data_IF_448245396268
#
_entry.id   IF_448245396268
#
_cell.length_a   1.000
_cell.length_b   1.000
_cell.length_c   1.000
_cell.angle_alpha   90.00
_cell.angle_beta   90.00
_cell.angle_gamma   90.00
#
_symmetry.space_group_name_H-M   'P 1'
#
loop_
_entity.id
_entity.type
_entity.pdbx_description
1 polymer ?
#
# COMPACT_ATOMS: atom_id res chain seq x y z
N UNK A 1 12.00 -7.56 0.82
CA UNK A 1 12.53 -6.87 -0.72
C UNK A 1 13.20 -5.37 0.04
N UNK A 2 14.15 -5.31 -0.33
CA UNK A 2 14.93 -3.97 0.13
C UNK A 2 14.18 -2.61 -0.67
N UNK A 3 14.34 -1.98 0.11
CA UNK A 3 13.70 -0.53 -0.88
C UNK A 3 11.93 -0.58 -0.19
N UNK A 4 11.55 -1.35 0.47
CA UNK A 4 9.98 -0.96 0.67
C UNK A 4 10.04 0.27 1.92
N UNK A 5 10.66 0.11 2.45
CA UNK A 5 10.39 1.19 3.77
C UNK A 5 10.92 2.35 3.03
N UNK A 6 11.85 2.38 2.23
CA UNK A 6 11.61 4.16 1.18
C UNK A 6 10.78 4.05 0.53
N UNK A 7 10.27 3.35 0.16
CA UNK A 7 8.80 3.41 -1.14
C UNK A 7 7.79 3.69 -0.03
N UNK A 8 7.82 3.26 1.32
CA UNK A 8 6.67 4.11 2.15
C UNK A 8 6.99 4.83 3.03
N UNK A 9 7.79 6.15 2.74
CA UNK A 9 8.48 7.12 3.44
C UNK A 9 7.77 8.14 1.83
N UNK A 10 8.27 8.06 0.98
CA UNK A 10 7.42 7.90 -0.89
C UNK A 10 6.12 7.95 -0.48
N UNK A 11 5.47 7.00 -0.58
CA UNK A 11 4.22 6.77 -0.83
C UNK A 11 3.60 7.66 0.11
N UNK A 12 3.94 7.98 1.62
CA UNK A 12 3.38 8.46 2.74
C UNK A 12 3.81 10.25 1.79
N UNK A 13 4.21 10.65 1.55
CA UNK A 13 4.81 11.87 1.04
C UNK A 13 3.67 12.29 -0.30
N UNK A 14 3.30 11.45 -1.09
CA UNK A 14 2.47 11.43 -2.28
C UNK A 14 0.80 11.63 -1.87
N UNK A 15 0.96 10.88 -0.23
CA UNK A 15 -0.64 11.30 0.09
C UNK A 15 -0.88 12.20 1.15
N UNK A 16 0.57 12.81 1.82
CA UNK A 16 0.02 14.12 2.86
C UNK A 16 0.53 15.08 1.87
N UNK A 17 0.65 14.96 0.22
CA UNK A 17 0.75 15.86 -0.90
C UNK A 17 -0.92 16.73 -1.09
N UNK A 18 -2.09 15.74 -0.61
CA UNK A 18 -3.55 15.85 -0.72
C UNK A 18 -4.36 16.04 0.77
N UNK A 19 -3.83 15.14 1.22
CA UNK A 19 -4.48 15.17 3.11
C UNK A 19 -3.78 16.06 3.89
N UNK A 20 -4.35 16.91 4.66
CA UNK A 20 -3.57 17.87 5.46
C UNK A 20 -3.09 17.21 6.66
N UNK A 21 -4.22 16.06 7.21
CA UNK A 21 -3.88 15.21 8.72
C UNK A 21 -2.91 14.42 7.79
N UNK A 22 -1.60 14.78 8.45
CA UNK A 22 -0.49 13.55 8.37
C UNK A 22 -0.61 12.59 8.84
N UNK A 23 -1.43 11.82 9.91
CA UNK A 23 -1.86 11.04 10.92
C UNK A 23 -2.49 10.01 9.60
N UNK A 24 -3.68 10.90 9.24
CA UNK A 24 -4.77 10.22 7.89
C UNK A 24 -3.76 9.68 6.90
N UNK A 25 -3.21 10.61 6.26
CA UNK A 25 -2.32 10.50 4.92
C UNK A 25 -1.38 9.73 5.31
N UNK A 26 -0.85 9.43 6.77
CA UNK A 26 0.36 8.13 6.36
C UNK A 26 -0.44 6.59 6.84
N UNK A 27 -1.45 6.77 7.61
CA UNK A 27 -2.57 5.89 7.59
C UNK A 27 -2.61 5.02 6.63
N UNK A 28 -3.65 6.01 5.80
CA UNK A 28 -4.14 6.27 4.27
C UNK A 28 -2.77 5.40 3.29
N UNK A 29 -1.94 5.70 3.47
CA UNK A 29 -0.66 5.45 2.27
C UNK A 29 -0.56 4.09 2.66
N UNK A 30 0.03 4.03 4.23
CA UNK A 30 0.10 2.48 4.46
C UNK A 30 -0.82 0.92 4.48
N UNK A 31 -2.28 1.56 4.45
CA UNK A 31 -3.40 0.42 4.23
C UNK A 31 -3.23 0.71 2.99
N UNK A 32 -3.38 1.33 1.94
CA UNK A 32 -2.83 0.89 0.54
C UNK A 32 -1.57 0.21 0.35
N UNK A 33 -0.52 0.61 1.16
CA UNK A 33 0.45 -0.34 0.68
C UNK A 33 0.42 -1.71 0.93
N UNK A 34 -0.36 -1.92 2.12
CA UNK A 34 -0.41 -3.03 2.91
C UNK A 34 -1.52 -4.27 1.99
N UNK A 35 -2.71 -3.54 1.43
CA UNK A 35 -3.30 -4.24 0.70
C UNK A 35 -2.73 -4.78 -0.47
N UNK A 36 -2.48 -3.48 -1.30
CA UNK A 36 -1.45 -4.50 -2.33
C UNK A 36 -0.11 -5.49 -2.18
N UNK A 37 0.23 -5.22 -0.92
CA UNK A 37 1.17 -6.49 -0.25
C UNK A 37 1.06 -7.26 0.11
N UNK A 38 -0.58 -7.55 1.02
CA UNK A 38 -1.30 -8.67 0.93
C UNK A 38 -1.93 -9.38 -0.06
N UNK A 39 -2.33 -8.61 -1.04
CA UNK A 39 -2.58 -9.22 -2.53
C UNK A 39 -1.96 -10.33 -3.21
N UNK A 40 -0.54 -9.23 -3.35
CA UNK A 40 0.47 -9.61 -4.51
C UNK A 40 0.99 -10.76 -3.23
N UNK A 41 0.92 -10.89 -1.90
CA UNK A 41 1.81 -12.00 -1.40
C UNK A 41 1.26 -13.61 -1.48
N UNK A 42 -0.47 -13.38 -1.59
CA UNK A 42 -1.48 -14.73 -2.06
C UNK A 42 -1.03 -14.78 -3.60
N UNK A 43 -0.42 -13.89 -4.43
CA UNK A 43 -0.38 -14.79 -5.77
C UNK A 43 1.51 -15.18 -5.87
N UNK A 44 2.17 -14.81 -5.17
CA UNK A 44 3.47 -15.30 -5.29
C UNK A 44 4.13 -16.21 -4.38
N UNK A 45 5.48 -17.15 -5.46
CA UNK A 45 5.81 -17.95 -5.00
C UNK A 45 7.53 -17.62 -3.97
N UNK A 46 7.53 -16.73 -4.16
CA UNK A 46 8.90 -15.87 -3.76
C UNK A 46 9.31 -15.06 -3.63
N UNK A 47 9.85 -14.08 -2.93
CA UNK A 47 10.66 -12.46 -2.86
C UNK A 47 10.72 -11.26 -4.37
N UNK A 48 11.14 -12.69 -5.22
CA UNK A 48 11.05 -12.12 -6.71
C UNK A 48 9.93 -11.90 -7.39
N UNK A 49 8.96 -12.81 -7.61
CA UNK A 49 7.62 -12.77 -7.76
C UNK A 49 6.51 -12.14 -7.24
N UNK A 50 6.80 -11.83 -5.54
CA UNK A 50 6.11 -11.11 -4.94
C UNK A 50 6.49 -9.63 -5.34
N UNK A 51 7.79 -9.17 -5.85
CA UNK A 51 8.18 -7.78 -6.16
C UNK A 51 7.47 -7.63 -7.46
N UNK A 52 6.84 -8.37 -8.46
CA UNK A 52 6.75 -8.28 -9.35
C UNK A 52 4.73 -7.61 -9.27
N UNK A 53 4.08 -9.02 -8.42
CA UNK A 53 2.76 -8.74 -8.24
C UNK A 53 3.17 -7.43 -7.14
N UNK A 54 3.17 -7.43 -6.35
CA UNK A 54 3.29 -6.15 -5.74
C UNK A 54 3.02 -4.87 -6.31
N UNK A 55 3.88 -4.12 -7.11
CA UNK A 55 3.89 -3.48 -8.45
C UNK A 55 3.02 -3.49 -9.21
N UNK A 56 2.23 -4.44 -9.78
CA UNK A 56 0.99 -4.77 -10.22
C UNK A 56 -0.37 -4.41 -9.45
N UNK A 57 -0.21 -5.12 -7.77
CA UNK A 57 -1.33 -4.70 -7.65
C UNK A 57 -1.22 -3.43 -6.53
N UNK A 58 -0.14 -2.75 -6.82
CA UNK A 58 -0.53 -1.35 -6.36
C UNK A 58 -0.60 -0.22 -7.58
N UNK A 59 -0.76 -0.63 -8.99
CA UNK A 59 -1.24 -0.24 -10.12
C UNK A 59 -2.37 -0.14 -10.22
N UNK A 60 -3.22 -1.58 -10.01
CA UNK A 60 -4.41 -1.76 -10.44
C UNK A 60 -5.16 -1.85 -9.15
N UNK A 61 -4.28 -1.28 -8.31
CA UNK A 61 -5.25 -0.81 -6.33
C UNK A 61 -6.56 0.14 -7.38
N UNK A 62 -8.13 -0.25 -6.30
CA UNK A 62 -8.88 0.57 -6.61
C UNK A 62 -9.72 0.99 -5.49
N UNK A 63 -10.46 1.72 -5.74
CA UNK A 63 -11.87 1.80 -4.37
C UNK A 63 -12.57 0.65 -3.98
N UNK A 64 -13.01 -0.35 -4.78
CA UNK A 64 -13.54 -1.70 -4.43
C UNK A 64 -12.60 -2.35 -3.44
N UNK A 65 -11.01 -2.02 -3.75
CA UNK A 65 -10.12 -3.08 -3.40
C UNK A 65 -10.13 -2.30 -2.13
N UNK A 66 -9.92 -1.47 -2.26
CA UNK A 66 -9.69 -0.57 -1.03
C UNK A 66 -10.53 -0.62 0.57
N UNK A 67 -12.10 -0.47 -0.16
CA UNK A 67 -13.34 -0.67 0.55
C UNK A 67 -13.34 -2.03 1.55
N UNK A 68 -12.98 -2.90 0.10
CA UNK A 68 -13.11 -4.73 0.89
C UNK A 68 -12.00 -4.92 1.81
N UNK A 69 -10.45 -4.41 1.83
CA UNK A 69 -9.46 -4.80 2.43
C UNK A 69 -8.99 -4.34 3.42
N UNK A 70 -9.51 -2.79 3.18
CA UNK A 70 -9.15 -2.00 4.30
C UNK A 70 -9.38 -2.48 5.83
N UNK A 71 -8.45 -2.85 6.96
CA UNK A 71 -8.42 -2.61 8.18
C UNK A 71 -7.93 -1.59 8.94
N UNK A 72 -8.10 -0.51 9.27
CA UNK A 72 -7.80 0.63 9.65
C UNK A 72 -9.24 1.45 10.93
N UNK A 73 -8.44 1.21 11.75
CA UNK A 73 -9.49 2.24 12.40
C UNK A 73 -8.95 2.91 12.94
N UNK A 74 -9.37 4.17 12.79
CA UNK A 74 -9.20 5.56 12.48
C UNK A 74 -9.25 5.73 14.06
N UNK A 75 -9.03 6.88 14.72
CA UNK A 75 -9.18 7.06 16.22
C UNK A 75 -10.06 8.57 16.36
#
# INVERSE_FOLDING_TARGET
>A
IVGTGCMAASAIGVFAAVEKDRALASASALSVMGIAGELAAAKSNGPGTFKEAFFDEMYNLNEAKIAKYAKVELP
#
